data_IF_139140734705
#
_entry.id   IF_139140734705
#
_cell.length_a   1.000
_cell.length_b   1.000
_cell.length_c   1.000
_cell.angle_alpha   90.00
_cell.angle_beta   90.00
_cell.angle_gamma   90.00
#
_symmetry.space_group_name_H-M   'P 1'
#
loop_
_entity.id
_entity.type
_entity.pdbx_description
1 polymer ?
#
# COMPACT_ATOMS: atom_id res chain seq x y z
N UNK A 1 -13.63 -12.92 12.56
CA UNK A 1 -12.52 -12.06 12.84
C UNK A 1 -12.91 -10.63 12.41
N UNK A 2 -13.23 -9.41 12.87
CA UNK A 2 -13.04 -8.13 12.06
C UNK A 2 -11.86 -7.77 11.64
N UNK A 3 -11.11 -7.20 10.51
CA UNK A 3 -9.87 -6.63 9.73
C UNK A 3 -9.12 -6.11 10.85
N UNK A 4 -10.02 -4.86 12.17
CA UNK A 4 -9.17 -4.47 12.72
C UNK A 4 -8.58 -5.31 13.76
N UNK A 5 -9.38 -6.39 14.34
CA UNK A 5 -9.00 -7.98 15.05
C UNK A 5 -7.53 -8.37 15.07
N UNK A 6 -7.91 -8.37 13.31
CA UNK A 6 -6.40 -9.60 13.31
C UNK A 6 -5.65 -8.35 13.01
N UNK A 7 -5.47 -7.33 12.58
CA UNK A 7 -3.97 -5.82 12.37
C UNK A 7 -3.72 -6.01 14.06
N UNK A 8 -4.63 -5.95 15.15
CA UNK A 8 -4.53 -5.80 16.33
C UNK A 8 -3.35 -6.90 16.88
N UNK A 9 -4.32 -8.39 16.89
CA UNK A 9 -3.66 -9.12 16.60
C UNK A 9 -2.68 -9.72 16.56
N UNK A 10 -2.15 -9.19 15.06
CA UNK A 10 -0.78 -9.77 14.49
C UNK A 10 0.63 -8.80 15.02
N UNK A 11 0.18 -7.13 14.99
CA UNK A 11 0.47 -6.68 15.95
C UNK A 11 1.32 -6.82 17.35
N UNK A 12 0.66 -6.86 18.32
CA UNK A 12 0.80 -8.24 19.65
C UNK A 12 1.52 -9.56 19.88
N UNK A 13 1.21 -10.08 18.49
CA UNK A 13 2.79 -11.00 18.60
C UNK A 13 3.79 -11.04 18.04
N UNK A 14 3.90 -9.61 17.03
CA UNK A 14 5.13 -9.32 16.49
C UNK A 14 5.62 -8.08 17.85
N UNK A 15 5.17 -7.43 18.70
CA UNK A 15 5.51 -6.93 19.46
C UNK A 15 6.00 -7.79 20.95
N UNK A 16 5.37 -8.68 20.95
CA UNK A 16 5.10 -9.80 21.91
C UNK A 16 6.87 -10.51 22.27
N UNK A 17 7.01 -10.41 20.48
CA UNK A 17 7.85 -11.69 19.91
C UNK A 17 9.30 -10.54 19.86
N UNK A 18 9.17 -9.49 19.63
CA UNK A 18 10.64 -8.34 19.76
C UNK A 18 10.82 -8.01 21.33
N UNK A 19 9.89 -8.17 22.25
CA UNK A 19 10.05 -7.88 23.51
C UNK A 19 10.67 -9.37 24.17
N UNK A 20 10.33 -10.19 23.77
CA UNK A 20 11.08 -11.39 24.24
C UNK A 20 12.84 -11.33 23.75
N UNK A 21 12.72 -10.84 22.63
CA UNK A 21 14.02 -10.97 22.12
C UNK A 21 14.85 -9.96 22.72
N UNK A 22 14.37 -9.01 23.14
CA UNK A 22 14.66 -7.79 23.88
C UNK A 22 15.40 -8.30 24.92
N UNK A 23 14.31 -8.72 26.01
CA UNK A 23 14.52 -9.68 27.53
C UNK A 23 15.61 -10.40 27.44
N UNK A 24 16.13 -10.84 26.29
CA UNK A 24 17.43 -11.34 26.39
C UNK A 24 16.58 -13.08 26.77
N UNK A 25 15.66 -13.78 26.59
CA UNK A 25 14.62 -14.90 26.69
C UNK A 25 15.01 -16.12 26.14
N UNK A 26 15.82 -15.59 24.60
CA UNK A 26 16.31 -16.16 23.70
C UNK A 26 18.16 -16.13 24.11
N UNK A 27 18.22 -17.17 24.39
CA UNK A 27 20.26 -16.98 24.42
C UNK A 27 20.81 -17.06 22.69
N UNK A 28 21.14 -15.44 22.29
CA UNK A 28 21.88 -15.17 21.26
C UNK A 28 23.16 -14.53 21.54
N UNK A 29 24.15 -14.50 20.49
CA UNK A 29 25.63 -13.75 20.79
C UNK A 29 25.34 -12.52 21.09
N UNK A 30 26.28 -12.32 22.33
CA UNK A 30 26.41 -10.82 22.72
C UNK A 30 26.19 -9.78 21.88
N UNK A 31 26.85 -9.68 20.94
CA UNK A 31 27.36 -8.72 19.84
C UNK A 31 26.05 -8.42 19.15
N UNK A 32 25.47 -9.71 18.82
CA UNK A 32 23.51 -9.26 17.99
C UNK A 32 22.55 -8.66 18.73
N UNK A 33 22.66 -9.06 20.15
CA UNK A 33 21.25 -8.71 21.23
C UNK A 33 22.01 -7.21 21.45
N UNK A 34 22.96 -6.44 21.50
CA UNK A 34 23.79 -5.75 21.98
C UNK A 34 23.49 -4.54 20.61
N UNK A 35 24.16 -4.65 19.31
CA UNK A 35 23.85 -3.94 18.27
C UNK A 35 23.03 -4.22 17.72
N UNK A 36 22.21 -5.41 17.40
CA UNK A 36 20.89 -5.47 16.32
C UNK A 36 19.72 -5.74 16.89
N UNK A 37 19.60 -6.11 17.81
CA UNK A 37 18.55 -5.62 18.74
C UNK A 37 17.59 -4.42 19.02
N UNK A 38 18.10 -3.44 19.18
CA UNK A 38 17.47 -2.38 19.84
C UNK A 38 17.36 -1.38 18.29
N UNK A 39 18.25 -1.82 17.72
CA UNK A 39 17.97 -0.97 16.30
C UNK A 39 16.90 -1.66 14.82
N UNK A 40 16.71 -3.18 15.45
CA UNK A 40 15.69 -3.65 14.65
C UNK A 40 14.34 -3.21 14.08
N UNK A 41 13.71 -2.65 14.86
CA UNK A 41 12.68 -2.24 15.02
C UNK A 41 12.82 -0.98 13.72
N UNK A 42 13.97 0.28 14.00
CA UNK A 42 13.90 0.97 13.36
C UNK A 42 14.23 0.95 11.91
N UNK A 43 14.73 -0.30 11.70
CA UNK A 43 15.47 -0.62 10.61
C UNK A 43 14.60 -1.87 9.25
N UNK A 44 13.05 -1.98 10.18
CA UNK A 44 11.99 -2.85 9.58
C UNK A 44 11.25 -1.00 9.35
N UNK A 45 11.39 -0.24 10.03
CA UNK A 45 10.45 0.74 9.42
C UNK A 45 11.44 1.27 8.20
N UNK A 46 12.12 1.38 8.03
CA UNK A 46 13.24 2.17 7.12
C UNK A 46 13.27 1.50 5.53
N UNK A 47 13.32 0.28 6.15
CA UNK A 47 13.50 -0.85 4.76
C UNK A 47 12.00 -0.67 4.27
N UNK A 48 10.66 -1.11 5.26
CA UNK A 48 9.60 -0.80 4.67
C UNK A 48 9.12 0.40 3.70
N UNK A 49 10.01 1.76 4.48
CA UNK A 49 9.24 3.08 3.94
C UNK A 49 10.35 2.90 2.51
N UNK A 50 11.44 1.98 2.21
CA UNK A 50 12.11 2.24 0.91
C UNK A 50 11.54 1.43 0.02
N UNK A 51 10.52 0.02 0.81
CA UNK A 51 10.19 -0.69 -0.26
C UNK A 51 8.33 0.16 -0.62
N UNK A 52 8.33 0.91 0.41
CA UNK A 52 6.86 1.56 -0.30
C UNK A 52 7.00 2.58 -1.46
N UNK A 53 8.22 3.42 -1.36
CA UNK A 53 9.08 4.41 -2.08
C UNK A 53 9.09 3.79 -3.68
N UNK A 54 10.14 2.80 -3.65
CA UNK A 54 10.18 2.07 -5.06
C UNK A 54 8.95 1.35 -5.69
N UNK A 55 8.45 0.64 -4.48
CA UNK A 55 6.80 0.59 -5.60
C UNK A 55 6.09 1.72 -5.74
N UNK A 56 6.16 2.77 -4.98
CA UNK A 56 5.07 3.98 -5.90
C UNK A 56 6.32 4.63 -6.86
N UNK A 57 6.66 4.69 -7.14
CA UNK A 57 7.99 4.72 -8.04
C UNK A 57 7.56 4.01 -8.84
N UNK A 58 7.88 2.82 -8.92
CA UNK A 58 7.59 1.43 -10.29
C UNK A 58 6.37 2.11 -11.03
N UNK A 59 5.08 2.01 -9.73
CA UNK A 59 3.66 2.31 -10.30
C UNK A 59 3.61 3.22 -10.90
N UNK A 60 4.10 4.93 -10.58
CA UNK A 60 4.29 6.03 -11.25
C UNK A 60 4.77 5.85 -12.62
N UNK A 61 6.28 5.16 -12.74
CA UNK A 61 7.03 4.94 -13.91
C UNK A 61 6.03 3.87 -14.83
N UNK A 62 5.18 3.31 -14.78
CA UNK A 62 4.16 2.20 -15.55
C UNK A 62 3.33 2.15 -15.40
N UNK A 63 2.44 3.90 -15.14
CA UNK A 63 1.21 4.60 -15.53
C UNK A 63 1.01 4.13 -17.02
N UNK A 64 0.15 3.40 -17.21
CA UNK A 64 -0.79 3.24 -18.16
C UNK A 64 -1.11 4.56 -18.33
N UNK A 65 -1.07 5.21 -19.04
CA UNK A 65 -1.95 6.32 -20.21
C UNK A 65 -2.55 5.27 -20.80
N UNK A 66 -4.45 5.57 -20.78
CA UNK A 66 -4.87 4.53 -21.71
C UNK A 66 -5.47 5.68 -22.43
N UNK A 67 -5.39 6.22 -23.24
CA UNK A 67 -6.01 6.96 -24.45
C UNK A 67 -6.93 6.58 -25.67
N UNK A 68 -6.64 4.93 -25.25
CA UNK A 68 -7.68 4.33 -26.07
C UNK A 68 -9.20 3.97 -25.60
N UNK A 69 -8.94 4.09 -24.32
CA UNK A 69 -10.48 3.87 -23.60
C UNK A 69 -11.04 5.46 -23.08
N UNK A 70 -9.68 6.88 -23.19
CA UNK A 70 -10.05 7.71 -23.60
C UNK A 70 -11.61 8.12 -24.16
N UNK A 71 -10.77 7.79 -25.73
CA UNK A 71 -11.04 8.05 -26.49
C UNK A 71 -12.71 7.15 -27.14
N UNK A 72 -12.71 5.99 -26.83
CA UNK A 72 -13.76 5.34 -26.35
C UNK A 72 -14.93 5.68 -25.84
N UNK A 73 -14.56 6.01 -24.63
CA UNK A 73 -15.51 7.28 -23.82
C UNK A 73 -15.93 7.99 -24.06
N UNK A 74 -15.25 8.86 -24.90
CA UNK A 74 -15.80 10.10 -25.50
C UNK A 74 -16.42 10.09 -26.51
N UNK A 75 -16.43 8.65 -26.88
CA UNK A 75 -17.37 8.33 -28.50
C UNK A 75 -18.58 7.87 -27.56
N UNK A 76 -18.64 7.43 -26.53
CA UNK A 76 -19.65 6.86 -25.91
C UNK A 76 -20.43 8.33 -25.61
N UNK A 77 -20.09 9.11 -25.11
CA UNK A 77 -20.49 10.61 -24.78
C UNK A 77 -21.40 10.74 -25.44
N UNK A 78 -20.72 11.30 -26.60
CA UNK A 78 -21.05 11.78 -27.83
C UNK A 78 -22.51 11.46 -28.52
N UNK A 79 -22.47 9.73 -28.49
CA UNK A 79 -23.63 8.75 -28.75
C UNK A 79 -24.79 9.18 -27.86
N UNK A 80 -24.70 9.64 -26.14
CA UNK A 80 -25.12 9.55 -25.96
C UNK A 80 -25.71 11.07 -25.60
N UNK A 81 -25.09 12.29 -26.00
CA UNK A 81 -25.59 13.13 -25.74
C UNK A 81 -26.50 13.54 -27.66
N UNK A 82 -26.02 13.01 -28.37
CA UNK A 82 -27.00 12.41 -29.90
C UNK A 82 -28.34 12.14 -29.51
N UNK A 83 -28.29 10.90 -28.82
CA UNK A 83 -29.72 10.65 -28.24
C UNK A 83 -30.72 11.40 -27.31
N UNK A 84 -29.86 12.05 -26.57
CA UNK A 84 -30.66 13.00 -25.54
C UNK A 84 -31.42 13.92 -26.45
N UNK A 85 -30.51 14.73 -27.18
CA UNK A 85 -31.24 15.64 -28.31
C UNK A 85 -32.40 15.26 -28.30
N UNK A 86 -32.10 14.15 -29.28
CA UNK A 86 -33.38 13.76 -30.00
C UNK A 86 -34.34 13.66 -29.06
N UNK A 87 -34.21 13.21 -27.47
CA UNK A 87 -35.36 12.94 -26.68
C UNK A 87 -35.83 14.57 -26.34
N UNK A 88 -35.33 15.86 -27.04
CA UNK A 88 -35.37 17.04 -26.51
C UNK A 88 -34.83 17.57 -25.51
N UNK A 89 -33.70 16.71 -24.88
CA UNK A 89 -32.95 17.36 -23.54
C UNK A 89 -31.99 18.14 -24.00
N UNK A 90 -31.60 19.38 -23.74
CA UNK A 90 -30.75 20.34 -23.87
C UNK A 90 -29.20 19.66 -23.21
N UNK A 91 -28.28 19.33 -23.71
CA UNK A 91 -26.94 19.05 -23.10
C UNK A 91 -25.38 20.01 -23.65
N UNK A 92 -25.91 21.15 -23.73
CA UNK A 92 -24.43 21.81 -23.67
C UNK A 92 -23.71 22.35 -22.76
#
# INVERSE_FOLDING_TARGET
>A
MTRAQQTISLALLASSLYLALFLQLIPIPAKIQEQVVPVLPFWVLVSFGAYLLGRLGYNVMTFNDVPEAHKELMAEIDEAKADLRKLGVDVD
#
